data_IF_784288938754
#
_entry.id   IF_784288938754
#
_cell.length_a   1.000
_cell.length_b   1.000
_cell.length_c   1.000
_cell.angle_alpha   90.00
_cell.angle_beta   90.00
_cell.angle_gamma   90.00
#
_symmetry.space_group_name_H-M   'P 1'
#
loop_
_entity.id
_entity.type
_entity.pdbx_description
1 polymer ?
#
# COMPACT_ATOMS: atom_id res chain seq x y z
N UNK A 1 24.62 29.99 -22.73
CA UNK A 1 23.90 29.71 -22.16
C UNK A 1 22.59 28.49 -22.76
N UNK A 2 22.21 27.28 -22.26
CA UNK A 2 21.74 26.48 -22.49
C UNK A 2 20.44 26.16 -21.34
N UNK A 3 19.61 26.79 -21.77
CA UNK A 3 18.02 26.19 -20.68
C UNK A 3 17.91 25.04 -21.07
N UNK A 4 18.33 24.27 -19.73
CA UNK A 4 17.94 22.55 -19.42
C UNK A 4 16.36 22.32 -18.74
N UNK A 5 15.08 22.86 -19.67
CA UNK A 5 14.14 22.65 -19.74
C UNK A 5 13.84 21.03 -19.37
N UNK A 6 13.76 20.52 -18.21
CA UNK A 6 13.12 19.12 -17.48
C UNK A 6 11.16 19.17 -18.05
N UNK A 7 11.46 17.93 -18.69
CA UNK A 7 10.15 17.49 -19.04
C UNK A 7 10.03 16.34 -17.68
N UNK A 8 9.72 16.57 -16.85
CA UNK A 8 8.92 15.73 -16.53
C UNK A 8 7.20 15.84 -15.82
N UNK A 9 6.85 14.89 -16.57
CA UNK A 9 5.32 15.15 -16.39
C UNK A 9 4.53 14.01 -17.34
N UNK A 10 4.84 12.65 -17.06
CA UNK A 10 3.71 11.73 -17.54
C UNK A 10 3.37 10.84 -16.31
N UNK A 11 2.39 11.45 -15.28
CA UNK A 11 1.71 10.95 -14.63
C UNK A 11 0.39 9.76 -15.30
N UNK A 12 0.61 8.78 -15.66
CA UNK A 12 -0.32 8.17 -15.41
C UNK A 12 -1.28 7.43 -14.65
N UNK A 13 -2.15 8.30 -14.50
CA UNK A 13 -3.11 8.42 -13.15
C UNK A 13 -4.55 8.18 -13.66
N UNK A 14 -4.29 6.93 -14.45
CA UNK A 14 -5.31 5.81 -15.01
C UNK A 14 -5.89 4.61 -14.05
N UNK A 15 -6.66 4.75 -13.38
CA UNK A 15 -6.43 3.31 -12.87
C UNK A 15 -7.21 2.25 -13.63
N UNK A 16 -6.42 1.12 -13.23
CA UNK A 16 -7.05 -0.46 -14.48
C UNK A 16 -8.49 -0.40 -14.26
N UNK A 17 -9.05 0.31 -15.09
CA UNK A 17 -10.13 0.36 -15.37
C UNK A 17 -10.77 -0.90 -16.53
N UNK A 18 -11.60 -2.18 -16.23
CA UNK A 18 -11.83 -2.76 -17.18
C UNK A 18 -11.77 -2.47 -18.32
N UNK A 19 -11.32 -3.01 -19.05
CA UNK A 19 -11.19 -2.17 -20.91
C UNK A 19 -12.15 -2.66 -20.73
N UNK A 20 -13.41 -1.38 -21.60
CA UNK A 20 -14.20 -1.94 -22.05
C UNK A 20 -14.09 -2.52 -23.39
N UNK A 21 -14.80 -3.66 -24.07
CA UNK A 21 -14.75 -4.02 -25.58
C UNK A 21 -14.83 -3.01 -26.46
N UNK A 22 -15.34 -1.72 -26.38
CA UNK A 22 -15.13 -1.12 -27.48
C UNK A 22 -13.67 -0.17 -27.75
N UNK A 23 -12.67 -0.43 -26.97
CA UNK A 23 -11.57 -0.36 -27.10
C UNK A 23 -10.68 -1.07 -28.42
N UNK A 24 -10.97 -2.23 -28.60
CA UNK A 24 -10.24 -3.52 -28.98
C UNK A 24 -10.68 -3.16 -30.35
N UNK A 25 -11.87 -2.05 -30.89
CA UNK A 25 -12.48 -1.55 -32.46
C UNK A 25 -11.04 -1.05 -33.08
N UNK A 26 -10.93 0.17 -32.28
CA UNK A 26 -10.54 0.96 -33.05
C UNK A 26 -8.88 0.61 -33.10
N UNK A 27 -8.51 -0.07 -32.59
CA UNK A 27 -6.44 -1.03 -32.86
C UNK A 27 -6.58 -2.26 -33.91
N UNK A 28 -7.75 -2.57 -34.40
CA UNK A 28 -7.83 -3.51 -35.84
C UNK A 28 -6.74 -2.68 -36.85
N UNK A 29 -7.56 -1.59 -37.37
CA UNK A 29 -6.24 -1.15 -38.19
C UNK A 29 -5.37 -0.77 -38.53
N UNK A 30 -4.62 -1.17 -37.01
CA UNK A 30 -3.18 -1.03 -37.00
C UNK A 30 -2.56 -2.62 -36.85
N UNK A 31 -3.23 -3.07 -36.41
CA UNK A 31 -2.77 -4.74 -36.40
C UNK A 31 -3.03 -5.53 -37.74
N UNK A 32 -4.20 -4.84 -38.52
CA UNK A 32 -4.09 -5.41 -39.83
C UNK A 32 -2.77 -4.91 -40.99
N UNK A 33 -2.44 -3.91 -40.63
CA UNK A 33 -1.23 -3.40 -41.02
C UNK A 33 0.35 -4.50 -40.57
N UNK A 34 0.43 -5.06 -39.86
CA UNK A 34 1.79 -5.70 -39.14
C UNK A 34 1.57 -7.64 -40.11
N UNK A 35 1.18 -7.55 -41.08
CA UNK A 35 1.75 -8.26 -42.20
C UNK A 35 2.75 -8.07 -42.97
N UNK A 36 3.52 -7.23 -42.59
CA UNK A 36 4.64 -6.45 -43.27
C UNK A 36 5.99 -6.86 -42.62
N UNK A 37 5.86 -7.58 -41.30
CA UNK A 37 7.19 -7.54 -40.76
C UNK A 37 7.99 -8.64 -40.54
N UNK A 38 7.77 -9.34 -41.71
CA UNK A 38 8.45 -10.28 -42.32
C UNK A 38 9.89 -10.41 -42.45
N UNK A 39 10.77 -9.46 -41.89
CA UNK A 39 12.02 -9.17 -41.48
C UNK A 39 12.52 -9.70 -39.83
N UNK A 40 11.77 -9.72 -39.53
CA UNK A 40 11.99 -10.72 -37.88
C UNK A 40 12.03 -11.64 -37.97
N UNK A 41 13.27 -12.40 -37.22
CA UNK A 41 13.18 -13.92 -37.43
C UNK A 41 12.25 -14.86 -36.09
N UNK A 42 11.26 -15.39 -36.95
CA UNK A 42 10.28 -15.83 -35.78
C UNK A 42 11.40 -16.83 -34.76
N UNK A 43 12.43 -16.99 -34.57
CA UNK A 43 13.09 -17.83 -33.51
C UNK A 43 12.85 -16.44 -32.56
N UNK A 44 12.96 -15.30 -32.70
CA UNK A 44 13.19 -13.90 -31.72
C UNK A 44 11.85 -13.83 -30.92
N UNK A 45 10.57 -13.86 -31.58
CA UNK A 45 9.40 -13.33 -31.44
C UNK A 45 9.14 -13.83 -30.16
N UNK A 46 9.12 -15.61 -29.23
CA UNK A 46 9.00 -16.50 -28.15
C UNK A 46 9.79 -16.11 -27.27
N UNK A 47 10.92 -15.23 -27.55
CA UNK A 47 11.76 -14.39 -26.41
C UNK A 47 11.19 -12.96 -25.61
N UNK A 48 10.88 -12.82 -26.69
CA UNK A 48 10.19 -11.00 -26.37
C UNK A 48 8.90 -11.68 -25.69
N UNK A 49 8.35 -12.29 -26.00
CA UNK A 49 6.70 -12.42 -25.72
C UNK A 49 6.83 -13.01 -24.47
N UNK A 50 8.39 -14.19 -24.02
CA UNK A 50 8.29 -14.88 -22.80
C UNK A 50 8.46 -13.77 -21.67
N UNK A 51 9.57 -12.95 -22.18
CA UNK A 51 9.95 -11.62 -21.10
C UNK A 51 9.04 -11.08 -20.81
N UNK A 52 8.12 -10.18 -21.60
CA UNK A 52 7.08 -9.47 -21.52
C UNK A 52 5.67 -10.81 -20.43
N UNK A 53 5.85 -11.63 -20.57
CA UNK A 53 4.96 -12.56 -19.88
C UNK A 53 5.27 -12.63 -18.41
N UNK A 54 6.81 -12.50 -18.32
CA UNK A 54 7.26 -12.53 -16.80
C UNK A 54 7.54 -11.21 -15.92
N UNK A 55 7.45 -10.62 -17.03
CA UNK A 55 7.31 -8.93 -16.55
C UNK A 55 6.28 -8.51 -15.72
N UNK A 56 4.75 -9.38 -16.56
CA UNK A 56 3.76 -8.65 -16.07
C UNK A 56 3.35 -9.92 -15.18
N UNK A 57 3.79 -10.83 -14.82
CA UNK A 57 3.49 -12.08 -13.90
C UNK A 57 4.20 -11.30 -12.47
N UNK A 58 5.46 -10.87 -12.64
CA UNK A 58 6.38 -10.27 -11.62
C UNK A 58 5.37 -9.08 -10.96
N UNK A 59 4.97 -7.82 -11.63
CA UNK A 59 3.97 -7.34 -11.34
C UNK A 59 2.79 -7.08 -10.41
N UNK A 60 1.71 -7.75 -11.46
CA UNK A 60 0.84 -9.26 -10.58
C UNK A 60 0.75 -9.53 -9.46
N UNK A 61 2.09 -10.20 -9.07
CA UNK A 61 2.59 -10.88 -7.63
C UNK A 61 2.58 -9.49 -6.43
N UNK A 62 3.24 -8.66 -7.29
CA UNK A 62 3.72 -7.74 -6.23
C UNK A 62 2.78 -6.75 -5.80
N UNK A 63 1.54 -6.58 -6.92
CA UNK A 63 0.33 -6.43 -6.61
C UNK A 63 -0.94 -7.14 -5.54
N UNK A 64 -0.66 -7.96 -5.29
CA UNK A 64 -1.27 -9.55 -4.75
C UNK A 64 -0.51 -9.19 -3.12
N UNK A 65 0.74 -9.20 -2.90
CA UNK A 65 1.64 -8.91 -1.95
C UNK A 65 1.85 -7.93 -1.44
N UNK A 66 1.42 -6.39 -2.05
CA UNK A 66 1.17 -5.15 -1.31
C UNK A 66 -0.20 -5.19 -0.30
N UNK A 67 -1.47 -5.82 -1.40
CA UNK A 67 -2.99 -5.61 -0.58
C UNK A 67 -3.14 -6.88 0.55
N UNK A 68 -1.93 -7.89 0.62
CA UNK A 68 -2.08 -8.91 1.86
C UNK A 68 -1.29 -8.00 3.13
N UNK A 69 -0.95 -7.18 3.13
CA UNK A 69 0.21 -6.21 4.14
C UNK A 69 -0.55 -5.65 5.20
N UNK A 70 -0.65 -6.09 6.41
CA UNK A 70 -1.69 -6.01 7.44
C UNK A 70 -1.91 -3.95 7.45
N UNK A 71 -2.96 -3.76 8.09
CA UNK A 71 -3.15 -2.33 8.09
C UNK A 71 -3.12 -1.88 9.76
N UNK A 72 -3.37 -3.23 10.59
CA UNK A 72 -3.94 -2.87 11.81
C UNK A 72 -4.66 -1.69 12.40
N UNK A 73 -5.66 -1.00 11.51
CA UNK A 73 -6.39 -0.40 11.64
C UNK A 73 -7.70 -0.86 13.20
N UNK A 74 -7.96 -1.98 13.03
CA UNK A 74 -8.82 -2.43 14.14
C UNK A 74 -8.59 -2.53 15.75
N UNK A 75 -7.24 -2.86 15.33
CA UNK A 75 -6.11 -2.68 16.74
C UNK A 75 -6.45 -1.08 16.94
N UNK A 76 -6.02 -0.33 16.28
CA UNK A 76 -5.63 1.04 16.62
C UNK A 76 -6.88 1.47 17.54
N UNK A 77 -8.02 1.26 16.29
CA UNK A 77 -9.56 1.50 17.07
C UNK A 77 -9.74 1.12 18.36
N UNK A 78 -8.88 -0.39 19.01
CA UNK A 78 -9.04 -1.28 19.81
C UNK A 78 -8.28 0.09 21.08
N UNK A 79 -7.16 0.43 21.11
CA UNK A 79 -6.24 1.84 21.45
C UNK A 79 -6.64 2.81 21.63
N UNK A 80 -7.46 3.05 20.83
CA UNK A 80 -8.10 4.72 20.84
C UNK A 80 -8.97 4.43 22.39
N UNK A 81 -9.77 3.44 22.85
CA UNK A 81 -10.64 3.33 23.68
C UNK A 81 -9.57 2.82 24.98
N UNK A 82 -8.66 2.56 25.07
CA UNK A 82 -7.70 2.29 26.06
C UNK A 82 -6.84 3.75 25.98
N UNK A 83 -6.61 4.72 25.92
CA UNK A 83 -5.52 5.51 25.54
C UNK A 83 -5.74 6.20 24.03
N UNK A 84 -6.43 7.43 24.55
CA UNK A 84 -7.37 8.45 22.89
C UNK A 84 -5.86 8.93 22.87
N UNK A 85 -5.06 9.57 23.31
CA UNK A 85 -4.09 10.28 22.79
C UNK A 85 -2.98 9.48 21.79
N UNK A 86 -2.77 8.66 22.36
CA UNK A 86 -1.78 7.49 21.65
C UNK A 86 -2.67 6.43 20.66
N UNK A 87 -3.93 6.42 21.00
CA UNK A 87 -5.03 5.92 20.07
C UNK A 87 -5.35 6.66 18.56
N UNK A 88 -5.21 7.45 18.85
CA UNK A 88 -5.56 8.99 17.45
C UNK A 88 -4.46 9.06 16.70
N UNK A 89 -3.14 8.56 16.63
CA UNK A 89 -1.74 8.76 16.57
C UNK A 89 -1.59 7.22 15.43
N UNK A 90 -2.30 5.94 16.45
CA UNK A 90 -2.10 4.33 15.77
C UNK A 90 -3.19 4.72 14.53
N UNK A 91 -4.57 5.21 14.92
CA UNK A 91 -5.07 5.67 13.85
C UNK A 91 -4.60 6.08 12.49
N UNK A 92 -4.24 7.29 12.80
CA UNK A 92 -3.15 8.14 11.35
C UNK A 92 -2.20 7.42 10.71
N UNK A 93 -1.55 6.63 11.45
CA UNK A 93 -0.70 5.69 11.05
C UNK A 93 -1.41 4.23 9.88
N UNK A 94 -2.26 4.02 10.58
CA UNK A 94 -3.17 2.70 10.15
C UNK A 94 -3.36 3.34 8.78
N UNK A 95 -4.24 4.65 8.49
CA UNK A 95 -4.72 5.27 7.06
C UNK A 95 -3.74 5.48 6.33
N UNK A 96 -2.51 6.04 6.51
CA UNK A 96 -1.33 5.82 5.67
C UNK A 96 -0.89 5.14 5.24
N UNK A 97 -0.89 3.42 5.66
CA UNK A 97 -0.66 2.18 5.29
C UNK A 97 -2.11 2.17 4.45
N UNK A 98 -2.66 2.42 4.13
CA UNK A 98 -3.98 2.83 3.21
C UNK A 98 -3.92 3.27 2.32
N UNK A 99 -3.34 4.60 2.39
CA UNK A 99 -3.06 5.48 1.53
C UNK A 99 -1.94 4.89 0.53
N UNK A 100 -0.52 4.67 1.16
CA UNK A 100 0.37 3.98 0.61
C UNK A 100 0.20 2.65 -0.31
N UNK A 101 -0.64 1.76 0.16
CA UNK A 101 -1.52 0.74 -0.73
C UNK A 101 -2.16 0.87 -2.16
N UNK A 102 -2.58 2.16 -2.11
CA UNK A 102 -2.99 2.84 -2.88
C UNK A 102 -2.02 3.11 -3.96
N UNK A 103 -1.21 3.64 -3.68
CA UNK A 103 0.04 4.32 -4.69
C UNK A 103 0.68 3.21 -5.24
N UNK A 104 0.59 1.81 -4.64
CA UNK A 104 1.44 0.70 -5.26
C UNK A 104 3.40 0.74 -5.00
N UNK A 105 3.24 1.97 -3.86
CA UNK A 105 4.91 1.02 -3.50
C UNK A 105 5.00 0.84 -2.43
N UNK A 106 5.21 -0.99 -2.62
CA UNK A 106 5.74 -1.94 -1.91
C UNK A 106 7.04 -1.30 -0.53
N UNK A 107 7.67 -1.01 -0.94
CA UNK A 107 8.85 -0.74 -0.02
C UNK A 107 8.10 0.31 1.04
N UNK A 108 7.61 1.28 0.48
CA UNK A 108 7.41 2.35 1.78
C UNK A 108 5.76 2.19 2.41
N UNK A 109 5.00 1.27 1.57
CA UNK A 109 3.92 0.63 2.41
C UNK A 109 4.11 -0.66 3.59
N UNK A 110 5.44 -1.68 3.34
CA UNK A 110 6.14 -2.59 4.47
C UNK A 110 6.47 -1.75 5.66
N UNK A 111 7.55 -0.48 5.32
CA UNK A 111 8.13 0.30 6.26
C UNK A 111 7.42 1.00 7.21
N UNK A 112 6.46 1.79 6.44
CA UNK A 112 5.22 2.36 6.81
C UNK A 112 4.01 1.20 8.08
N UNK A 113 3.94 -0.33 7.83
CA UNK A 113 3.09 -0.52 8.46
C UNK A 113 4.13 -1.63 9.31
N UNK A 114 5.34 -1.90 9.50
CA UNK A 114 6.63 -2.23 10.43
C UNK A 114 6.51 -0.73 11.57
N UNK A 115 6.15 0.31 11.44
CA UNK A 115 6.09 1.34 11.73
C UNK A 115 4.58 1.56 13.15
N UNK A 116 3.53 1.36 12.37
CA UNK A 116 2.48 1.29 12.89
C UNK A 116 2.09 0.23 13.72
N UNK A 117 2.84 -1.02 13.34
CA UNK A 117 3.16 -2.19 14.38
C UNK A 117 3.87 -1.78 15.61
N UNK A 118 4.86 -1.21 15.60
CA UNK A 118 5.37 -1.09 16.47
C UNK A 118 4.75 0.32 17.49
N UNK A 119 4.02 1.07 17.14
CA UNK A 119 3.63 1.94 17.70
C UNK A 119 2.49 1.65 18.25
N UNK A 120 1.55 0.34 17.40
CA UNK A 120 0.27 -0.19 18.31
C UNK A 120 0.93 -0.63 19.81
N UNK A 121 2.33 -1.68 19.33
CA UNK A 121 2.72 -2.12 20.56
C UNK A 121 3.05 -1.33 21.69
N UNK A 122 3.67 -0.37 21.84
CA UNK A 122 3.81 0.49 22.07
C UNK A 122 2.71 1.53 22.78
N UNK A 123 1.68 1.95 22.47
CA UNK A 123 0.28 2.07 22.99
C UNK A 123 -0.63 1.29 23.49
N UNK A 124 -0.42 -0.34 23.52
CA UNK A 124 -1.24 -0.86 24.36
C UNK A 124 -0.58 -1.69 25.54
N UNK A 125 0.96 -1.20 25.39
CA UNK A 125 1.51 -1.05 26.78
C UNK A 125 1.59 -0.46 27.89
N UNK A 126 1.66 0.96 26.97
CA UNK A 126 1.07 2.25 27.68
C UNK A 126 -0.25 2.39 28.34
N UNK A 127 -0.95 1.89 27.37
CA UNK A 127 -2.03 1.68 28.22
C UNK A 127 -2.83 1.32 29.15
N UNK A 128 -2.32 -0.22 29.38
CA UNK A 128 -2.16 -1.32 30.27
C UNK A 128 -1.76 -0.39 31.52
N UNK A 129 -0.10 -0.37 31.81
CA UNK A 129 0.58 0.40 32.71
C UNK A 129 -0.01 1.24 32.92
N UNK A 130 -0.78 2.49 32.50
CA UNK A 130 -1.99 3.41 33.20
C UNK A 130 -3.17 2.84 33.65
N UNK A 131 -3.81 2.12 32.97
CA UNK A 131 -4.72 0.90 33.91
C UNK A 131 -4.44 0.62 35.33
N UNK A 132 -3.34 0.49 34.98
CA UNK A 132 -2.71 -0.59 36.63
C UNK A 132 -2.73 0.53 37.44
N UNK A 133 -2.13 1.19 37.21
CA UNK A 133 -1.27 2.21 37.82
C UNK A 133 -2.89 3.23 38.54
N UNK A 134 -3.51 3.55 37.71
CA UNK A 134 -5.06 4.24 38.18
C UNK A 134 -5.88 3.60 38.71
N UNK A 135 -6.01 1.62 39.43
CA UNK A 135 -6.16 1.06 40.01
C UNK A 135 -5.58 0.79 41.14
N UNK A 136 -4.18 0.84 41.24
CA UNK A 136 -3.61 0.89 42.33
C UNK A 136 -3.73 1.94 43.08
N UNK A 137 -3.99 3.52 42.44
CA UNK A 137 -3.92 4.52 42.93
C UNK A 137 -5.78 5.01 43.79
N UNK A 138 -6.71 4.14 43.09
CA UNK A 138 -8.27 4.01 43.67
C UNK A 138 -8.56 3.25 44.73
N UNK A 139 -7.59 2.02 45.16
CA UNK A 139 -7.35 1.08 46.03
C UNK A 139 -6.78 1.87 46.92
N UNK A 140 -5.30 2.47 46.97
CA UNK A 140 -4.73 3.23 48.24
C UNK A 140 -5.32 4.08 48.16
N UNK A 141 -6.28 5.28 47.99
CA UNK A 141 -6.81 6.24 48.70
C UNK A 141 -8.73 5.87 49.34
N UNK A 142 -9.32 4.24 48.27
CA UNK A 142 -10.30 3.92 49.52
C UNK A 142 -9.76 3.08 51.18
N UNK A 143 -8.34 2.75 50.74
CA UNK A 143 -8.44 2.42 52.46
C UNK A 143 -7.63 3.33 52.97
N UNK A 144 -6.99 4.65 52.68
CA UNK A 144 -6.83 5.88 53.79
C UNK A 144 -8.27 6.32 54.29
N UNK A 145 -9.37 6.41 53.88
CA UNK A 145 -10.82 7.01 54.15
C UNK A 145 -11.51 5.82 55.23
N UNK A 146 -11.04 5.24 55.67
CA UNK A 146 -11.10 4.74 56.85
C UNK A 146 -10.55 4.68 58.15
#
# INVERSE_FOLDING_TARGET
MRDGRLLTGYRSDKGVGRMEKREIGELEPYLEKRNGFSWLPQNDTDYYVSEAVHANLKYSQQERDVMNIPDYLLWSIGNFFLFFVFGIICIILSVRVREHKRTHDYDKTLKISKRTLVMNIFSTISGIAFLVTMLALLINKSSTSF
#
